data_IF_735106163506
#
_entry.id   IF_735106163506
#
_cell.length_a   1.000
_cell.length_b   1.000
_cell.length_c   1.000
_cell.angle_alpha   90.00
_cell.angle_beta   90.00
_cell.angle_gamma   90.00
#
_symmetry.space_group_name_H-M   'P 1'
#
loop_
_entity.id
_entity.type
_entity.pdbx_description
1 polymer ?
#
# COMPACT_ATOMS: atom_id res chain seq x y z
N UNK A 1 9.97 16.59 -11.77
CA UNK A 1 10.69 15.04 -11.18
C UNK A 1 11.26 15.37 -9.67
N UNK A 2 11.18 14.31 -9.08
CA UNK A 2 11.81 14.05 -7.59
C UNK A 2 13.12 13.58 -7.35
N UNK A 3 14.35 14.60 -7.09
CA UNK A 3 15.65 13.99 -7.83
C UNK A 3 16.29 13.32 -6.74
N UNK A 4 15.32 12.91 -5.56
CA UNK A 4 16.10 11.88 -4.88
C UNK A 4 15.27 10.03 -5.64
N UNK A 5 14.83 9.88 -6.70
CA UNK A 5 13.74 8.94 -7.19
C UNK A 5 15.14 8.67 -8.34
N UNK A 6 15.76 9.54 -8.94
CA UNK A 6 16.54 9.19 -10.35
C UNK A 6 18.11 8.38 -9.14
N UNK A 7 18.49 9.10 -8.16
CA UNK A 7 19.59 8.65 -7.30
C UNK A 7 19.65 7.22 -7.30
N UNK A 8 18.05 6.75 -6.91
CA UNK A 8 18.21 5.18 -6.53
C UNK A 8 17.91 4.53 -7.72
N UNK A 9 17.43 4.95 -9.03
CA UNK A 9 17.25 4.03 -10.01
C UNK A 9 18.43 3.66 -10.84
N UNK A 10 19.42 4.18 -10.66
CA UNK A 10 21.37 4.03 -10.97
C UNK A 10 21.59 3.29 -10.34
N UNK A 11 20.99 2.53 -8.79
CA UNK A 11 21.62 1.76 -7.93
C UNK A 11 21.18 0.77 -6.99
N UNK A 12 20.73 -0.36 -7.76
CA UNK A 12 20.12 -1.49 -7.67
C UNK A 12 20.12 -2.26 -6.20
N UNK A 13 21.60 -2.12 -5.67
CA UNK A 13 21.58 -2.39 -4.35
C UNK A 13 21.14 -1.31 -3.26
N UNK A 14 21.05 -0.33 -3.53
CA UNK A 14 20.49 0.67 -2.63
C UNK A 14 19.06 0.60 -2.80
N UNK A 15 18.30 0.43 -3.31
CA UNK A 15 16.85 -0.01 -3.73
C UNK A 15 16.65 -0.92 -3.12
N UNK A 16 16.90 -2.25 -3.32
CA UNK A 16 16.98 -3.56 -2.30
C UNK A 16 16.65 -3.21 -1.43
N UNK A 17 18.14 -2.78 -0.77
CA UNK A 17 18.27 -2.72 0.76
C UNK A 17 17.11 -1.43 1.18
N UNK A 18 16.61 0.01 0.43
CA UNK A 18 15.56 0.07 1.21
C UNK A 18 14.20 -0.53 1.11
N UNK A 19 14.23 -1.51 0.36
CA UNK A 19 12.96 -2.11 0.31
C UNK A 19 12.93 -3.02 1.55
N UNK A 20 14.05 -3.68 1.79
CA UNK A 20 14.25 -4.63 3.11
C UNK A 20 14.47 -3.46 4.52
N UNK A 21 14.79 -2.90 3.97
CA UNK A 21 15.08 -1.45 5.81
C UNK A 21 13.20 -1.17 5.71
N UNK A 22 12.73 -0.95 4.72
CA UNK A 22 11.01 -0.75 5.14
C UNK A 22 10.35 -1.38 5.51
N UNK A 23 10.49 -3.10 5.32
CA UNK A 23 10.28 -3.79 5.34
C UNK A 23 10.13 -4.51 7.22
N UNK A 24 11.87 -4.34 7.64
CA UNK A 24 12.32 -4.51 8.49
C UNK A 24 11.56 -3.23 9.53
N UNK A 25 11.14 -2.03 9.35
CA UNK A 25 10.47 -1.30 10.28
C UNK A 25 9.71 -1.54 11.10
N UNK A 26 9.08 -2.25 10.90
CA UNK A 26 7.44 -3.46 10.88
C UNK A 26 7.34 -3.69 12.40
N UNK A 27 6.26 -3.03 13.03
CA UNK A 27 6.47 -3.37 14.53
C UNK A 27 5.58 -4.22 15.33
N UNK A 28 5.67 -5.39 15.92
CA UNK A 28 4.76 -5.71 16.64
C UNK A 28 4.58 -4.96 18.06
N UNK A 29 3.30 -4.63 18.69
CA UNK A 29 2.75 -3.50 19.45
C UNK A 29 2.19 -4.60 20.68
N UNK A 30 2.79 -4.32 22.05
CA UNK A 30 2.60 -5.78 22.71
C UNK A 30 1.41 -4.86 23.52
N UNK A 31 0.56 -3.72 23.43
CA UNK A 31 -1.28 -3.37 23.44
C UNK A 31 -1.88 -4.55 22.57
N UNK A 32 -1.43 -4.75 21.82
CA UNK A 32 -2.36 -5.54 20.45
C UNK A 32 -2.11 -7.24 20.58
N UNK A 33 -3.24 -8.00 20.97
CA UNK A 33 -3.49 -8.97 21.14
C UNK A 33 -2.77 -10.21 20.32
N UNK A 34 -2.16 -10.66 20.32
CA UNK A 34 -1.16 -11.36 19.71
C UNK A 34 -1.83 -12.32 18.24
N UNK A 35 -3.34 -12.89 18.59
CA UNK A 35 -4.07 -13.38 17.69
C UNK A 35 -4.30 -12.47 16.57
N UNK A 36 -4.36 -11.17 16.61
CA UNK A 36 -4.69 -10.18 15.63
C UNK A 36 -3.61 -10.42 14.65
N UNK A 37 -1.91 -10.34 15.30
CA UNK A 37 -1.11 -10.44 14.18
C UNK A 37 -0.72 -11.94 13.17
N UNK A 38 -1.62 -12.81 13.73
CA UNK A 38 -1.69 -14.20 13.23
C UNK A 38 -2.71 -14.20 11.74
N UNK A 39 -3.98 -13.48 12.25
CA UNK A 39 -5.18 -13.36 11.56
C UNK A 39 -4.77 -12.10 10.24
N UNK A 40 -4.11 -11.23 10.17
CA UNK A 40 -2.88 -9.91 9.51
C UNK A 40 -1.98 -11.08 8.76
N UNK A 41 -1.28 -11.83 9.22
CA UNK A 41 -0.07 -12.85 8.68
C UNK A 41 -0.75 -13.49 7.63
N UNK A 42 -1.87 -14.13 7.63
CA UNK A 42 -2.59 -14.81 6.56
C UNK A 42 -3.32 -13.83 5.60
N UNK A 43 -4.09 -12.51 6.05
CA UNK A 43 -4.13 -11.98 4.79
C UNK A 43 -2.89 -10.97 4.19
N UNK A 44 -1.84 -11.15 4.98
CA UNK A 44 -0.63 -10.71 4.01
C UNK A 44 -0.02 -11.56 3.23
N UNK A 45 -0.10 -12.80 3.67
CA UNK A 45 0.20 -13.65 2.37
C UNK A 45 -0.67 -13.79 1.34
N UNK A 46 -1.88 -13.94 2.00
CA UNK A 46 -2.89 -13.68 0.60
C UNK A 46 -2.94 -12.50 -0.42
N UNK A 47 -2.27 -11.22 0.21
CA UNK A 47 -1.96 -10.05 -0.70
C UNK A 47 -0.80 -10.41 -1.70
N UNK A 48 0.13 -11.08 -0.71
CA UNK A 48 1.41 -10.87 -1.35
C UNK A 48 1.35 -12.10 -2.73
N UNK A 49 0.57 -12.74 -2.18
CA UNK A 49 0.04 -13.75 -3.50
C UNK A 49 -0.58 -13.63 -4.62
N UNK A 50 -1.53 -12.67 -4.52
CA UNK A 50 -2.11 -11.78 -5.49
C UNK A 50 -1.14 -11.06 -6.52
N UNK A 51 0.02 -10.34 -5.45
CA UNK A 51 0.52 -9.40 -6.66
C UNK A 51 1.56 -10.33 -7.05
N UNK A 52 2.27 -11.06 -6.94
CA UNK A 52 2.58 -11.75 -7.28
C UNK A 52 2.46 -12.31 -8.72
N UNK A 53 1.13 -13.14 -8.74
CA UNK A 53 0.14 -13.43 -10.10
C UNK A 53 0.37 -12.32 -10.74
N UNK A 54 -0.05 -11.23 -10.16
CA UNK A 54 -0.05 -9.89 -11.25
C UNK A 54 1.31 -9.46 -11.49
N UNK A 55 2.33 -9.62 -11.37
CA UNK A 55 3.69 -9.08 -11.84
C UNK A 55 4.31 -8.27 -11.07
N UNK A 56 3.40 -7.78 -9.72
CA UNK A 56 3.78 -6.73 -8.70
C UNK A 56 4.89 -7.27 -7.74
N UNK A 57 6.12 -7.56 -8.45
CA UNK A 57 7.04 -8.27 -7.24
C UNK A 57 7.81 -7.37 -6.52
N UNK A 58 7.99 -6.27 -6.64
CA UNK A 58 8.32 -4.89 -5.87
C UNK A 58 7.53 -5.13 -4.58
N UNK A 59 5.60 -4.97 -4.46
CA UNK A 59 4.65 -5.30 -3.35
C UNK A 59 5.03 -6.81 -3.17
N UNK A 60 4.90 -7.74 -4.07
CA UNK A 60 5.07 -8.89 -3.53
C UNK A 60 5.85 -9.46 -2.28
N UNK A 61 7.04 -9.11 -2.76
CA UNK A 61 8.54 -9.28 -2.20
C UNK A 61 8.62 -8.60 -0.86
N UNK A 62 8.11 -7.66 -0.83
CA UNK A 62 7.72 -6.33 0.40
C UNK A 62 6.64 -7.53 1.54
N UNK A 63 5.90 -7.13 1.19
CA UNK A 63 4.65 -8.03 1.63
C UNK A 63 5.15 -9.37 2.55
N UNK A 64 5.74 -10.34 1.97
CA UNK A 64 6.36 -11.67 1.86
C UNK A 64 7.16 -11.27 2.96
N UNK A 65 8.06 -10.62 3.01
CA UNK A 65 9.43 -10.05 3.96
C UNK A 65 8.81 -9.55 5.03
N UNK A 66 7.52 -8.41 4.99
CA UNK A 66 6.91 -8.75 6.26
C UNK A 66 6.50 -9.49 7.20
N UNK A 67 6.06 -10.13 5.96
CA UNK A 67 5.33 -11.46 7.12
C UNK A 67 6.69 -12.17 7.62
N UNK A 68 7.68 -12.73 7.26
CA UNK A 68 8.71 -13.39 7.27
C UNK A 68 9.39 -12.47 8.84
N UNK A 69 9.75 -11.29 8.43
CA UNK A 69 10.17 -10.22 9.71
C UNK A 69 9.05 -10.23 10.99
N UNK A 70 7.70 -10.70 10.93
CA UNK A 70 6.66 -10.48 12.02
C UNK A 70 7.22 -11.85 12.33
N UNK A 71 7.22 -12.73 12.08
CA UNK A 71 6.91 -14.10 12.45
C UNK A 71 8.14 -15.02 12.58
N UNK A 72 9.49 -14.56 12.57
CA UNK A 72 10.44 -15.08 12.54
C UNK A 72 11.06 -14.07 13.62
N UNK A 73 11.25 -13.28 13.25
CA UNK A 73 11.95 -11.84 14.38
C UNK A 73 11.52 -11.13 15.43
N UNK A 74 10.03 -11.11 15.27
CA UNK A 74 9.73 -10.39 16.11
C UNK A 74 8.19 -10.67 17.21
N UNK A 75 7.52 -11.64 16.58
CA UNK A 75 5.98 -11.97 17.23
C UNK A 75 6.30 -12.50 18.42
N UNK A 76 7.81 -13.53 18.67
CA UNK A 76 8.38 -14.05 19.90
C UNK A 76 8.54 -13.33 21.31
N UNK A 77 9.36 -12.01 21.14
CA UNK A 77 9.07 -10.70 21.99
C UNK A 77 7.76 -10.68 22.83
N UNK A 78 6.52 -10.80 21.74
CA UNK A 78 5.28 -10.56 22.80
C UNK A 78 4.92 -11.10 23.95
N UNK A 79 4.86 -10.24 25.10
CA UNK A 79 4.10 -10.66 26.41
C UNK A 79 3.80 -11.70 26.37
N UNK A 80 2.16 -11.75 25.91
CA UNK A 80 1.38 -13.03 25.39
C UNK A 80 1.60 -13.86 24.32
N UNK A 81 2.90 -14.59 24.11
CA UNK A 81 3.07 -15.35 22.65
C UNK A 81 2.56 -16.43 23.32
N UNK A 82 3.18 -16.88 24.31
CA UNK A 82 2.58 -18.21 24.69
C UNK A 82 1.59 -18.43 25.00
N UNK A 83 0.43 -17.71 25.05
CA UNK A 83 -1.05 -18.23 25.02
C UNK A 83 -1.49 -18.60 23.42
N UNK A 84 -0.67 -18.46 22.57
CA UNK A 84 -1.26 -18.75 21.16
C UNK A 84 -0.21 -20.42 20.50
N UNK A 85 0.40 -20.44 21.85
CA UNK A 85 1.18 -22.15 21.46
C UNK A 85 0.27 -23.10 21.19
N UNK A 86 -0.57 -23.34 21.70
CA UNK A 86 -1.61 -24.35 21.14
C UNK A 86 -2.58 -24.88 20.09
N UNK A 87 -2.86 -23.69 20.00
CA UNK A 87 -4.05 -23.66 18.55
C UNK A 87 -3.37 -23.62 17.09
N UNK A 88 -4.52 -24.16 16.07
CA UNK A 88 -4.10 -24.81 14.80
C UNK A 88 -3.44 -23.65 13.83
N UNK A 89 -3.85 -22.32 14.41
CA UNK A 89 -3.37 -21.22 13.33
C UNK A 89 -1.61 -21.24 13.79
N UNK A 90 -1.52 -21.73 14.88
CA UNK A 90 0.24 -21.34 14.74
C UNK A 90 0.74 -22.69 13.97
N UNK A 91 0.13 -24.13 13.27
CA UNK A 91 0.94 -24.46 12.73
C UNK A 91 0.65 -24.38 11.40
N UNK A 92 -0.07 -23.59 10.89
CA UNK A 92 -0.94 -22.85 9.81
C UNK A 92 0.33 -21.93 9.32
N UNK A 93 0.89 -21.24 10.42
CA UNK A 93 1.97 -20.12 10.12
C UNK A 93 3.07 -21.07 9.73
N UNK A 94 3.53 -21.98 10.23
CA UNK A 94 4.83 -22.31 10.41
C UNK A 94 4.81 -23.32 9.41
N UNK A 95 3.93 -23.39 8.67
CA UNK A 95 3.59 -24.08 7.43
C UNK A 95 4.07 -22.76 6.34
N UNK A 96 2.98 -22.01 6.12
CA UNK A 96 2.98 -20.95 5.47
C UNK A 96 4.25 -20.05 5.28
N UNK A 97 5.27 -20.24 6.91
CA UNK A 97 6.57 -19.37 6.88
C UNK A 97 7.98 -20.92 5.89
N UNK A 98 7.22 -21.88 6.02
CA UNK A 98 8.31 -23.11 4.93
C UNK A 98 8.02 -22.36 3.47
N UNK A 99 6.55 -22.12 2.86
CA UNK A 99 5.84 -22.21 1.91
C UNK A 99 6.71 -20.91 1.40
N UNK A 100 7.04 -19.54 1.91
CA UNK A 100 7.39 -18.38 1.89
C UNK A 100 8.61 -18.07 1.56
N UNK A 101 9.30 -18.64 2.54
CA UNK A 101 10.60 -18.62 2.31
C UNK A 101 11.58 -19.11 1.29
N UNK A 102 11.22 -19.71 -0.06
CA UNK A 102 12.45 -19.86 -1.23
C UNK A 102 11.62 -18.85 -1.61
N UNK A 103 10.36 -18.82 -2.21
CA UNK A 103 9.58 -18.01 -2.95
C UNK A 103 9.70 -16.39 -2.43
N UNK A 104 10.42 -15.90 -1.12
CA UNK A 104 10.89 -14.41 -0.81
C UNK A 104 12.55 -14.37 -1.80
N UNK A 105 13.25 -15.55 -1.89
CA UNK A 105 14.80 -15.88 -2.06
C UNK A 105 14.37 -15.76 -3.86
N UNK A 106 13.61 -16.93 -4.60
CA UNK A 106 13.33 -16.19 -5.99
C UNK A 106 12.29 -14.91 -6.33
N UNK A 107 12.00 -14.08 -5.59
CA UNK A 107 11.48 -13.00 -5.55
C UNK A 107 12.73 -12.14 -5.66
N UNK A 108 13.76 -12.19 -4.40
CA UNK A 108 14.81 -11.14 -4.57
C UNK A 108 15.43 -10.83 -5.65
N UNK A 109 15.82 -12.28 -5.95
CA UNK A 109 16.52 -12.44 -7.28
C UNK A 109 15.84 -11.76 -8.81
N UNK A 110 14.74 -12.04 -9.10
CA UNK A 110 13.51 -11.58 -9.91
C UNK A 110 13.88 -10.02 -9.80
N UNK A 111 13.93 -9.15 -8.50
CA UNK A 111 14.09 -8.07 -7.99
C UNK A 111 15.21 -7.51 -8.53
N UNK A 112 16.17 -8.25 -8.34
CA UNK A 112 17.86 -7.76 -8.61
C UNK A 112 17.87 -7.71 -10.25
N UNK A 113 17.38 -8.39 -10.93
CA UNK A 113 17.78 -8.84 -11.78
C UNK A 113 17.22 -7.27 -13.00
N UNK A 114 15.57 -7.51 -12.62
CA UNK A 114 14.30 -5.95 -12.91
C UNK A 114 15.84 -4.83 -12.41
N UNK A 115 16.31 -4.74 -11.14
CA UNK A 115 16.88 -3.72 -11.26
C UNK A 115 18.29 -3.07 -11.47
N UNK A 116 18.84 -4.72 -12.30
CA UNK A 116 20.07 -4.18 -13.01
C UNK A 116 19.57 -3.83 -14.30
N UNK A 117 18.53 -4.50 -14.86
CA UNK A 117 18.08 -3.68 -16.13
C UNK A 117 17.41 -2.78 -16.09
N UNK A 118 16.79 -2.07 -14.73
CA UNK A 118 16.51 -0.80 -15.31
C UNK A 118 17.80 0.34 -14.82
N UNK A 119 18.83 0.25 -14.14
CA UNK A 119 20.17 0.62 -14.20
C UNK A 119 20.92 1.27 -15.36
N UNK A 120 20.52 -0.36 -15.96
CA UNK A 120 21.46 -0.31 -17.15
C UNK A 120 20.91 0.49 -18.13
N UNK A 121 19.81 0.53 -18.12
CA UNK A 121 19.34 1.51 -19.12
C UNK A 121 19.04 3.32 -19.17
N UNK A 122 18.89 3.10 -17.52
CA UNK A 122 18.91 4.52 -16.80
C UNK A 122 20.88 5.36 -17.35
N UNK A 123 21.56 4.40 -17.21
CA UNK A 123 23.08 4.56 -17.47
C UNK A 123 23.36 5.13 -19.29
N UNK A 124 22.91 4.06 -19.78
CA UNK A 124 22.75 4.33 -21.34
C UNK A 124 21.73 5.69 -21.91
N UNK A 125 20.34 6.06 -21.18
CA UNK A 125 19.83 7.10 -21.92
C UNK A 125 20.27 8.43 -21.25
N UNK A 126 21.42 8.17 -20.23
CA UNK A 126 21.88 9.29 -19.39
C UNK A 126 23.07 9.89 -20.80
N UNK A 127 24.05 9.07 -20.93
CA UNK A 127 25.11 9.02 -22.03
C UNK A 127 24.53 9.61 -23.29
N UNK A 128 23.04 8.90 -23.95
CA UNK A 128 22.75 9.29 -24.89
C UNK A 128 22.14 11.00 -24.93
N UNK A 129 21.98 11.95 -23.60
CA UNK A 129 21.06 12.73 -23.51
C UNK A 129 22.87 13.61 -23.58
N UNK A 130 23.64 13.30 -22.81
CA UNK A 130 24.82 13.78 -22.60
C UNK A 130 25.39 13.82 -23.98
N UNK A 131 25.76 13.22 -24.97
CA UNK A 131 26.24 13.29 -26.31
C UNK A 131 25.15 13.66 -27.16
N UNK A 132 24.22 14.11 -26.72
CA UNK A 132 23.00 14.98 -27.69
C UNK A 132 23.51 16.08 -27.30
N UNK A 133 23.42 16.56 -26.00
CA UNK A 133 23.91 17.62 -25.60
C UNK A 133 25.59 18.76 -25.68
N UNK A 134 26.29 18.07 -26.02
CA UNK A 134 27.48 18.16 -26.33
C UNK A 134 28.18 18.40 -28.12
N UNK A 135 26.36 17.73 -29.12
CA UNK A 135 26.80 18.91 -30.19
C UNK A 135 26.58 20.17 -30.63
N UNK A 136 27.38 20.99 -31.22
CA UNK A 136 26.82 22.19 -31.60
C UNK A 136 25.56 22.59 -32.34
N UNK A 137 25.52 23.45 -31.98
CA UNK A 137 23.70 23.83 -32.53
C UNK A 137 24.15 24.69 -33.53
N UNK A 138 24.39 23.86 -35.00
CA UNK A 138 24.25 24.48 -36.44
C UNK A 138 23.14 23.63 -37.06
N UNK A 139 21.82 23.82 -36.92
CA UNK A 139 21.13 24.14 -37.89
C UNK A 139 19.60 24.79 -37.77
N UNK A 140 18.83 25.15 -38.82
CA UNK A 140 17.60 26.45 -38.25
C UNK A 140 16.46 25.42 -38.99
N UNK A 141 15.19 26.22 -37.76
CA UNK A 141 13.73 26.25 -38.27
C UNK A 141 12.66 25.24 -38.03
N UNK A 142 11.53 26.15 -37.63
CA UNK A 142 10.57 25.77 -37.27
C UNK A 142 9.86 25.02 -36.21
N UNK A 143 9.83 25.89 -35.32
CA UNK A 143 9.14 25.26 -33.88
C UNK A 143 7.37 25.26 -34.40
N UNK A 144 6.50 24.27 -35.10
CA UNK A 144 5.46 23.58 -34.86
C UNK A 144 5.59 22.77 -33.22
N UNK A 145 4.64 23.52 -32.40
CA UNK A 145 4.76 23.10 -31.11
C UNK A 145 3.41 21.97 -31.28
N UNK A 146 3.86 20.64 -30.93
CA UNK A 146 2.68 20.12 -29.58
C UNK A 146 2.77 19.25 -28.74
N UNK A 147 1.74 19.82 -28.03
CA UNK A 147 1.79 19.86 -26.36
C UNK A 147 2.41 18.79 -25.54
N UNK A 148 3.52 19.10 -24.80
CA UNK A 148 3.87 18.26 -24.00
C UNK A 148 3.38 17.76 -22.99
N UNK A 149 2.50 16.81 -22.52
CA UNK A 149 1.91 16.63 -21.65
C UNK A 149 1.74 14.51 -21.38
N UNK A 150 3.10 13.99 -21.58
CA UNK A 150 3.22 12.58 -21.15
C UNK A 150 4.09 13.08 -19.48
N UNK A 151 3.16 13.53 -18.37
CA UNK A 151 3.86 13.47 -17.39
C UNK A 151 3.74 11.71 -16.91
N UNK A 152 4.79 11.32 -16.83
CA UNK A 152 5.92 10.40 -16.00
C UNK A 152 4.72 9.98 -15.07
N UNK A 153 3.71 9.56 -14.35
CA UNK A 153 2.89 8.23 -13.71
C UNK A 153 3.75 7.67 -13.16
N UNK A 154 4.83 7.46 -12.19
CA UNK A 154 4.23 6.33 -11.22
C UNK A 154 3.28 6.07 -11.31
N UNK A 155 2.75 5.18 -11.33
CA UNK A 155 0.86 4.43 -11.46
C UNK A 155 0.20 4.83 -10.42
N UNK A 156 -0.31 6.12 -9.89
CA UNK A 156 -1.59 6.09 -9.02
C UNK A 156 -2.46 4.80 -9.59
N UNK A 157 -2.58 4.18 -8.65
CA UNK A 157 -4.08 2.76 -8.76
C UNK A 157 -5.02 3.31 -8.96
N UNK A 158 -5.91 2.64 -9.89
CA UNK A 158 -7.33 3.22 -10.04
C UNK A 158 -8.29 3.26 -9.07
N UNK A 159 -9.15 3.81 -8.60
CA UNK A 159 -10.18 3.53 -7.25
C UNK A 159 -11.07 3.44 -8.23
N UNK A 160 -11.80 2.52 -8.33
CA UNK A 160 -13.66 2.31 -8.77
C UNK A 160 -14.39 2.82 -7.43
N UNK A 161 -15.10 3.78 -7.14
CA UNK A 161 -15.91 4.24 -6.56
C UNK A 161 -17.64 3.77 -7.06
N UNK A 162 -18.59 2.73 -6.45
CA UNK A 162 -19.90 2.79 -6.38
C UNK A 162 -20.29 4.02 -6.61
N UNK A 163 -21.30 4.05 -7.76
CA UNK A 163 -22.25 5.42 -8.27
C UNK A 163 -23.36 5.91 -6.92
N UNK A 164 -23.99 4.50 -6.37
CA UNK A 164 -24.65 4.96 -4.90
C UNK A 164 -24.06 5.49 -3.95
N UNK A 165 -22.62 5.51 -3.66
CA UNK A 165 -21.80 5.85 -2.38
C UNK A 165 -22.24 6.83 -2.01
N UNK A 166 -21.94 7.96 -2.50
CA UNK A 166 -22.29 9.32 -2.70
C UNK A 166 -24.08 9.79 -1.85
N UNK A 167 -24.98 9.19 -2.67
CA UNK A 167 -26.34 9.35 -2.82
C UNK A 167 -26.91 8.53 -1.34
N UNK A 168 -26.22 7.38 -0.77
CA UNK A 168 -26.19 6.44 0.50
C UNK A 168 -25.45 7.42 1.20
N UNK A 169 -24.48 7.84 1.13
CA UNK A 169 -23.62 8.67 2.43
C UNK A 169 -24.60 9.89 2.80
N UNK A 170 -25.10 10.87 1.60
CA UNK A 170 -26.10 11.83 2.21
C UNK A 170 -27.20 11.79 3.05
N UNK A 171 -27.82 10.75 2.57
CA UNK A 171 -29.20 9.70 3.18
C UNK A 171 -29.00 9.21 4.54
N UNK A 172 -27.75 9.00 4.93
CA UNK A 172 -27.42 8.61 6.42
C UNK A 172 -27.36 10.00 7.16
N UNK A 173 -26.43 10.87 6.57
CA UNK A 173 -25.60 11.89 6.99
C UNK A 173 -26.65 13.51 7.25
N UNK A 174 -27.87 13.19 6.78
CA UNK A 174 -29.11 13.74 6.30
C UNK A 174 -29.87 13.98 7.71
N UNK A 175 -30.35 13.55 9.11
CA UNK A 175 -30.29 14.36 9.68
C UNK A 175 -29.78 14.98 10.86
N UNK A 176 -28.24 14.61 10.77
CA UNK A 176 -27.13 15.29 11.27
C UNK A 176 -26.69 17.44 10.56
N UNK A 177 -26.90 17.06 8.95
CA UNK A 177 -26.98 17.77 8.14
C UNK A 177 -28.35 18.97 8.77
N UNK A 178 -29.22 18.61 8.90
CA UNK A 178 -30.55 19.16 9.22
C UNK A 178 -30.42 19.86 10.58
N UNK A 179 -29.66 19.44 11.31
CA UNK A 179 -29.27 19.68 12.91
C UNK A 179 -27.73 20.53 12.71
N UNK A 180 -27.67 21.31 11.62
CA UNK A 180 -26.05 22.05 11.77
C UNK A 180 -25.16 20.90 12.49
N UNK A 181 -25.01 19.76 12.09
CA UNK A 181 -23.61 19.20 12.06
C UNK A 181 -23.25 18.49 11.46
N UNK A 182 -21.92 18.22 10.98
CA UNK A 182 -21.17 17.32 10.10
C UNK A 182 -21.29 15.91 10.21
N UNK A 183 -20.92 15.32 9.09
CA UNK A 183 -21.07 13.57 9.30
C UNK A 183 -19.51 13.36 8.58
N UNK A 184 -19.09 12.19 8.52
CA UNK A 184 -17.84 11.73 8.23
C UNK A 184 -18.07 10.13 8.20
N UNK A 185 -17.65 9.53 6.75
CA UNK A 185 -17.30 8.19 6.46
C UNK A 185 -16.22 7.80 6.57
N UNK A 186 -16.06 6.46 6.32
CA UNK A 186 -14.94 6.09 6.04
C UNK A 186 -15.08 4.93 4.48
N UNK A 187 -14.50 5.27 3.59
CA UNK A 187 -14.45 4.73 2.41
C UNK A 187 -13.69 3.01 2.77
N UNK A 188 -13.92 2.00 2.74
CA UNK A 188 -13.53 1.07 2.95
C UNK A 188 -13.86 -0.09 1.91
N UNK A 189 -12.50 -0.64 1.34
CA UNK A 189 -12.61 -1.58 0.10
C UNK A 189 -11.57 -2.60 -0.22
N UNK A 190 -11.09 -2.89 -0.99
CA UNK A 190 -10.33 -4.12 -1.56
C UNK A 190 -9.43 -4.02 -2.26
N UNK A 191 -8.07 -3.93 -2.58
CA UNK A 191 -7.74 -4.33 -3.93
C UNK A 191 -7.26 -5.30 -4.41
N UNK A 192 -7.83 -5.85 -5.85
CA UNK A 192 -7.81 -6.82 -6.85
C UNK A 192 -7.47 -6.30 -7.75
N UNK A 193 -6.43 -7.36 -8.44
CA UNK A 193 -6.05 -6.98 -9.87
C UNK A 193 -5.96 -5.09 -10.02
N UNK A 194 -4.41 -5.34 -9.28
CA UNK A 194 -4.03 -4.19 -8.62
C UNK A 194 -5.37 -2.59 -9.19
N UNK A 195 -6.52 -3.10 -9.00
CA UNK A 195 -7.31 -2.17 -8.61
C UNK A 195 -7.84 -2.15 -7.04
N UNK A 196 -8.07 -0.59 -6.69
CA UNK A 196 -8.67 -0.29 -5.57
C UNK A 196 -10.20 -0.50 -5.46
N UNK A 197 -11.45 -0.93 -5.14
CA UNK A 197 -12.52 -1.04 -4.76
C UNK A 197 -12.87 -0.59 -3.84
N UNK A 198 -13.95 0.31 -3.57
CA UNK A 198 -14.65 0.76 -2.47
C UNK A 198 -16.10 -0.06 -2.50
N UNK A 199 -16.06 -0.88 -1.15
CA UNK A 199 -17.22 -1.96 -1.57
C UNK A 199 -18.19 -1.59 0.27
N UNK A 200 -17.58 -0.72 0.62
CA UNK A 200 -17.42 -0.72 2.28
C UNK A 200 -17.58 1.49 2.45
N UNK A 201 -18.77 1.88 2.66
CA UNK A 201 -18.74 2.76 3.80
C UNK A 201 -19.17 2.42 4.91
N UNK A 202 -18.31 2.89 5.60
CA UNK A 202 -18.26 2.95 6.92
C UNK A 202 -18.82 3.92 7.98
N UNK A 203 -19.58 3.74 8.48
CA UNK A 203 -20.28 5.15 9.36
C UNK A 203 -19.50 5.08 10.72
N UNK A 204 -18.72 6.10 11.05
CA UNK A 204 -18.33 5.39 12.65
C UNK A 204 -18.89 6.43 13.75
N UNK A 205 -18.72 5.66 14.75
CA UNK A 205 -19.53 6.57 15.68
C UNK A 205 -18.38 7.75 16.14
N UNK A 206 -19.51 8.77 15.94
CA UNK A 206 -18.90 9.88 15.96
C UNK A 206 -19.14 11.30 16.50
N UNK A 207 -18.56 12.39 16.58
CA UNK A 207 -19.04 14.01 16.91
C UNK A 207 -19.20 14.80 15.76
N UNK A 208 -19.97 15.32 15.57
CA UNK A 208 -19.96 16.73 15.09
C UNK A 208 -20.23 17.82 15.68
N UNK A 209 -19.30 19.02 15.09
CA UNK A 209 -20.22 20.57 15.19
C UNK A 209 -20.38 20.83 13.62
N UNK A 210 -20.55 22.47 13.47
CA UNK A 210 -21.24 22.53 12.15
C UNK A 210 -20.00 23.05 11.19
N UNK A 211 -18.79 23.12 12.13
CA UNK A 211 -17.04 22.80 11.19
C UNK A 211 -16.17 21.83 11.27
N UNK A 212 -16.75 21.16 12.12
CA UNK A 212 -16.32 19.26 12.24
C UNK A 212 -16.57 18.13 12.60
N UNK A 213 -16.01 17.27 12.46
CA UNK A 213 -16.25 15.56 12.60
C UNK A 213 -15.31 15.02 13.00
N UNK A 214 -15.22 14.11 14.24
CA UNK A 214 -14.27 13.48 14.81
C UNK A 214 -14.99 11.81 14.67
N UNK A 215 -14.18 11.23 14.46
CA UNK A 215 -14.53 9.85 14.69
C UNK A 215 -14.20 9.22 16.08
N UNK A 216 -14.84 8.24 16.67
CA UNK A 216 -15.01 8.02 17.69
C UNK A 216 -14.46 6.13 17.70
N UNK A 217 -13.92 5.40 18.65
CA UNK A 217 -14.15 3.99 19.18
C UNK A 217 -13.15 3.74 17.52
N UNK A 218 -12.10 4.16 17.14
CA UNK A 218 -11.01 3.55 15.80
C UNK A 218 -10.95 2.12 16.21
N UNK A 219 -10.48 1.66 17.26
CA UNK A 219 -10.65 0.47 17.75
C UNK A 219 -11.81 -0.84 17.04
N UNK A 220 -13.42 -0.43 16.97
CA UNK A 220 -14.14 -1.11 16.21
C UNK A 220 -13.75 -1.07 14.87
N UNK A 221 -13.65 0.08 14.40
CA UNK A 221 -13.39 0.55 12.93
C UNK A 221 -12.45 -0.54 12.69
N UNK A 222 -11.04 -0.58 12.98
CA UNK A 222 -10.05 -1.26 12.29
C UNK A 222 -10.52 -2.98 13.03
N UNK A 223 -11.13 -3.46 13.80
CA UNK A 223 -11.75 -4.70 14.10
C UNK A 223 -12.74 -5.36 13.06
N UNK A 224 -13.96 -4.02 13.11
CA UNK A 224 -14.61 -4.77 11.33
C UNK A 224 -13.95 -4.62 10.04
N UNK A 225 -12.97 -4.04 9.90
CA UNK A 225 -11.94 -3.54 8.54
C UNK A 225 -11.16 -5.32 8.71
N UNK A 226 -11.09 -5.51 9.65
CA UNK A 226 -9.69 -7.28 10.10
C UNK A 226 -10.75 -7.76 9.53
N UNK A 227 -11.65 -7.96 10.30
CA UNK A 227 -13.17 -9.19 10.14
C UNK A 227 -13.16 -9.91 8.81
N UNK A 228 -13.27 -8.50 7.39
CA UNK A 228 -13.66 -8.36 6.68
C UNK A 228 -12.84 -8.28 5.47
N UNK A 229 -11.66 -7.88 5.53
CA UNK A 229 -10.14 -7.70 5.19
C UNK A 229 -10.41 -6.76 4.29
N UNK A 230 -10.84 -5.45 4.52
CA UNK A 230 -10.89 -4.37 4.14
C UNK A 230 -10.01 -3.04 4.00
N UNK A 231 -9.43 -2.41 3.40
CA UNK A 231 -8.72 -1.26 3.88
C UNK A 231 -8.76 0.03 3.64
N UNK A 232 -8.28 0.46 4.18
CA UNK A 232 -9.05 2.16 4.52
C UNK A 232 -8.45 3.21 2.87
N UNK A 233 -9.62 3.15 2.09
CA UNK A 233 -8.93 3.82 0.67
C UNK A 233 -9.34 5.64 0.82
N UNK A 234 -10.41 5.90 1.46
CA UNK A 234 -10.77 7.04 2.19
C UNK A 234 -11.25 7.75 2.96
N UNK A 235 -11.91 9.17 2.70
CA UNK A 235 -13.47 9.69 3.42
C UNK A 235 -13.55 10.49 2.59
N UNK A 236 -15.13 10.43 3.44
CA UNK A 236 -15.82 11.09 3.07
C UNK A 236 -16.74 11.98 3.76
N UNK A 237 -16.99 13.34 4.10
CA UNK A 237 -17.90 14.17 5.13
C UNK A 237 -18.57 15.16 4.25
N UNK A 238 -19.85 15.62 5.29
CA UNK A 238 -20.73 16.93 4.15
C UNK A 238 -20.64 18.05 5.75
N UNK A 239 -19.89 19.07 4.71
CA UNK A 239 -19.94 20.59 4.85
C UNK A 239 -21.09 20.93 5.05
N UNK A 240 -21.51 22.14 6.38
CA UNK A 240 -22.34 22.85 6.62
C UNK A 240 -21.90 23.94 5.93
N UNK A 241 -22.98 25.15 5.12
CA UNK A 241 -22.49 25.84 4.51
C UNK A 241 -23.75 27.22 5.17
#
# INVERSE_FOLDING_TARGET
MNPRRNILIGDPQARIKQAVDSAAAVEVKFAVEPMRYYRSGIEMIRQATIYRVEGDIEAAFHLYLKFLTIFIEKIDKHPQYNTINKGPVKTEIKELLRETLPIVESLKQQLLEKYNSDAKKYHEEKERLETVAEKPVEEKISVQIPDDSEKDKKGLRDIIVPTKIIKEFLTLAYVNTASNKETCGILAGRLQLNRLTITHLLIPKQSGSSDSCSTQSEEKIFEYQDQHDLITLGWIHVNIL
#
